data_IF_132883234739
#
_entry.id   IF_132883234739
#
_cell.length_a   1.000
_cell.length_b   1.000
_cell.length_c   1.000
_cell.angle_alpha   90.00
_cell.angle_beta   90.00
_cell.angle_gamma   90.00
#
_symmetry.space_group_name_H-M   'P 1'
#
loop_
_entity.id
_entity.type
_entity.pdbx_description
1 polymer ?
#
# COMPACT_ATOMS: atom_id res chain seq x y z
N UNK A 1 95.89 -44.79 45.77
CA UNK A 1 96.89 -46.05 45.41
C UNK A 1 95.31 -46.85 45.08
N UNK A 2 95.90 -47.22 44.17
CA UNK A 2 95.11 -48.66 43.93
C UNK A 2 93.89 -48.34 43.19
N UNK A 3 93.46 -48.19 41.86
CA UNK A 3 92.72 -49.44 40.76
C UNK A 3 92.11 -50.22 40.52
N UNK A 4 91.27 -49.53 39.56
CA UNK A 4 89.99 -50.43 39.07
C UNK A 4 89.14 -51.76 39.35
N UNK A 5 88.02 -51.46 38.70
CA UNK A 5 87.26 -52.78 38.50
C UNK A 5 86.41 -52.34 37.13
N UNK A 6 86.50 -52.90 35.81
CA UNK A 6 85.36 -52.51 35.08
C UNK A 6 84.30 -53.72 35.05
N UNK A 7 82.91 -53.28 34.47
CA UNK A 7 82.27 -54.38 34.11
C UNK A 7 81.05 -53.81 33.67
N UNK A 8 81.29 -53.99 31.66
CA UNK A 8 80.42 -54.44 30.86
C UNK A 8 78.95 -53.97 31.82
N UNK A 9 78.24 -53.26 30.25
CA UNK A 9 76.62 -53.01 30.00
C UNK A 9 76.62 -53.59 28.92
N UNK A 10 75.41 -54.65 29.14
CA UNK A 10 74.23 -55.55 28.31
C UNK A 10 73.10 -54.43 27.76
N UNK A 11 72.90 -54.41 26.63
CA UNK A 11 71.41 -53.80 25.93
C UNK A 11 70.37 -54.93 26.48
N UNK A 12 69.39 -54.69 27.18
CA UNK A 12 68.12 -55.22 26.70
C UNK A 12 67.56 -54.50 25.66
N UNK A 13 67.03 -55.58 24.56
CA UNK A 13 66.36 -54.88 23.55
C UNK A 13 64.88 -55.45 23.71
N UNK A 14 63.98 -54.20 23.73
CA UNK A 14 62.83 -54.46 24.07
C UNK A 14 61.93 -53.84 22.46
N UNK A 15 61.42 -55.15 21.95
CA UNK A 15 60.62 -55.27 20.39
C UNK A 15 59.70 -53.90 20.91
N UNK A 16 59.39 -53.21 19.88
CA UNK A 16 58.22 -52.68 19.75
C UNK A 16 56.92 -52.92 19.39
N UNK A 17 55.62 -52.81 20.08
CA UNK A 17 54.65 -53.71 19.60
C UNK A 17 54.24 -52.94 17.89
N UNK A 18 53.60 -53.57 16.82
CA UNK A 18 53.31 -52.69 15.86
C UNK A 18 52.19 -51.72 15.95
N UNK A 19 51.96 -50.99 15.31
CA UNK A 19 50.45 -49.82 15.69
C UNK A 19 49.35 -50.60 15.62
N UNK A 20 48.69 -50.03 16.63
CA UNK A 20 46.95 -50.73 16.94
C UNK A 20 46.59 -50.26 15.63
N UNK A 21 45.96 -51.37 14.70
CA UNK A 21 45.17 -51.02 13.80
C UNK A 21 44.02 -50.74 14.82
N UNK A 22 43.77 -49.10 14.26
CA UNK A 22 41.96 -48.89 14.97
C UNK A 22 41.47 -49.71 13.73
N UNK A 23 40.52 -50.50 14.06
CA UNK A 23 38.70 -50.47 13.26
C UNK A 23 38.25 -49.60 13.39
N UNK A 24 38.13 -49.12 12.28
CA UNK A 24 37.09 -48.50 12.17
C UNK A 24 35.67 -48.61 12.16
N UNK A 25 35.52 -48.94 13.99
CA UNK A 25 33.85 -49.07 13.81
C UNK A 25 33.22 -48.43 12.66
N UNK A 26 32.09 -49.37 12.47
CA UNK A 26 31.10 -49.23 11.23
C UNK A 26 29.79 -48.30 12.09
N UNK A 27 30.14 -46.97 11.75
CA UNK A 27 29.21 -46.19 12.16
C UNK A 27 27.76 -46.01 11.31
N UNK A 28 26.68 -46.81 12.20
CA UNK A 28 25.66 -47.15 11.72
C UNK A 28 25.18 -45.91 10.48
N UNK A 29 25.48 -46.48 9.01
CA UNK A 29 24.75 -45.45 8.15
C UNK A 29 23.60 -44.47 8.05
N UNK A 30 22.86 -45.13 9.76
CA UNK A 30 21.58 -44.60 9.64
C UNK A 30 21.84 -43.28 10.48
N UNK A 31 22.75 -42.86 11.52
CA UNK A 31 23.08 -41.57 12.08
C UNK A 31 23.50 -40.80 11.11
N UNK A 32 24.31 -41.11 10.04
CA UNK A 32 25.01 -40.22 9.35
C UNK A 32 23.52 -39.11 8.31
N UNK A 33 22.74 -40.16 7.77
CA UNK A 33 21.70 -39.71 7.18
C UNK A 33 20.62 -38.75 8.03
N UNK A 34 20.24 -39.07 9.38
CA UNK A 34 19.51 -38.83 10.15
C UNK A 34 20.44 -37.10 10.33
N UNK A 35 21.90 -36.65 11.01
CA UNK A 35 21.93 -35.53 10.60
C UNK A 35 22.35 -35.20 9.59
N UNK A 36 22.50 -35.37 8.73
CA UNK A 36 22.57 -34.84 7.47
C UNK A 36 21.22 -34.41 6.78
N UNK A 37 20.16 -35.12 7.16
CA UNK A 37 18.81 -34.37 7.23
C UNK A 37 18.69 -33.30 7.82
N UNK A 38 18.58 -33.74 9.04
CA UNK A 38 18.57 -32.11 10.02
C UNK A 38 19.76 -31.18 9.82
N UNK A 39 20.31 -31.09 9.02
CA UNK A 39 21.50 -29.98 8.62
C UNK A 39 20.64 -29.08 7.75
N UNK A 40 20.34 -30.26 6.47
CA UNK A 40 19.49 -30.00 5.46
C UNK A 40 18.02 -29.15 5.49
N UNK A 41 17.62 -29.37 6.68
CA UNK A 41 16.34 -28.91 7.05
C UNK A 41 16.62 -27.82 7.86
N UNK A 42 17.58 -27.52 9.08
CA UNK A 42 17.84 -26.36 9.26
C UNK A 42 18.39 -25.29 8.55
N UNK A 43 19.15 -25.31 7.15
CA UNK A 43 19.70 -24.75 6.34
C UNK A 43 18.26 -23.95 5.03
N UNK A 44 17.60 -24.93 5.14
CA UNK A 44 16.30 -23.96 4.45
C UNK A 44 15.33 -23.19 5.17
N UNK A 45 15.35 -23.65 6.65
CA UNK A 45 14.32 -22.80 7.58
C UNK A 45 15.03 -21.02 7.92
N UNK A 46 16.92 -21.61 7.09
CA UNK A 46 17.55 -20.17 7.33
C UNK A 46 17.17 -19.54 6.15
N UNK A 47 17.05 -20.21 5.50
CA UNK A 47 16.78 -19.57 4.10
C UNK A 47 15.44 -18.96 3.89
N UNK A 48 14.17 -19.70 4.96
CA UNK A 48 13.13 -19.06 4.04
C UNK A 48 13.03 -17.61 5.37
N UNK A 49 13.81 -17.38 6.43
CA UNK A 49 13.85 -16.50 7.47
C UNK A 49 14.70 -15.53 6.80
N UNK A 50 15.73 -15.65 6.43
CA UNK A 50 16.34 -15.01 5.50
C UNK A 50 15.41 -13.89 4.11
N UNK A 51 14.84 -14.71 3.85
CA UNK A 51 13.92 -14.58 2.76
C UNK A 51 12.66 -13.29 3.33
N UNK A 52 11.83 -14.09 4.24
CA UNK A 52 11.28 -12.72 5.11
C UNK A 52 11.94 -11.58 5.45
N UNK A 53 13.29 -11.63 6.00
CA UNK A 53 13.78 -10.46 6.40
C UNK A 53 13.94 -9.50 5.23
N UNK A 54 14.63 -10.31 3.65
CA UNK A 54 15.13 -9.42 2.50
C UNK A 54 13.60 -8.80 2.68
N UNK A 55 12.39 -9.05 2.20
CA UNK A 55 11.37 -8.63 1.87
C UNK A 55 10.69 -7.63 2.93
N UNK A 56 10.87 -7.74 4.25
CA UNK A 56 10.46 -6.87 4.93
C UNK A 56 11.28 -5.83 5.45
N UNK A 57 12.36 -5.72 5.00
CA UNK A 57 13.45 -4.85 5.11
C UNK A 57 13.16 -4.00 3.50
N UNK A 58 12.81 -4.56 2.40
CA UNK A 58 12.30 -3.99 1.00
C UNK A 58 11.53 -2.82 1.75
N UNK A 59 10.18 -3.90 2.07
CA UNK A 59 8.97 -3.01 2.47
C UNK A 59 9.15 -1.50 3.03
N UNK A 60 10.17 -2.11 4.26
CA UNK A 60 10.87 -0.89 5.24
C UNK A 60 11.17 0.10 4.70
N UNK A 61 12.00 -0.34 3.10
CA UNK A 61 12.96 0.94 2.73
C UNK A 61 11.60 1.28 1.58
N UNK A 62 10.34 1.42 1.56
CA UNK A 62 9.47 1.71 0.90
C UNK A 62 9.21 1.29 -0.84
N UNK A 63 9.96 0.15 -1.05
CA UNK A 63 10.24 -0.36 -2.72
C UNK A 63 8.95 -0.03 -3.19
N UNK A 64 9.49 -0.04 -4.43
CA UNK A 64 8.28 -0.39 -5.72
C UNK A 64 7.57 -1.76 -5.59
N UNK A 65 6.48 -1.92 -5.87
CA UNK A 65 5.53 -2.70 -6.29
C UNK A 65 6.63 -4.07 -6.68
N UNK A 66 6.98 -3.62 -8.21
CA UNK A 66 7.80 -4.26 -8.88
C UNK A 66 8.95 -5.26 -8.19
N UNK A 67 10.06 -4.32 -7.05
CA UNK A 67 10.55 -5.04 -7.13
C UNK A 67 10.33 -6.19 -5.53
N UNK A 68 8.77 -5.94 -5.10
CA UNK A 68 8.63 -7.05 -4.37
C UNK A 68 8.43 -7.75 -4.82
N UNK A 69 7.60 -7.79 -6.38
CA UNK A 69 7.14 -8.77 -6.50
C UNK A 69 8.57 -9.67 -7.28
N UNK A 70 9.36 -9.05 -7.85
CA UNK A 70 10.77 -9.68 -8.44
C UNK A 70 11.19 -10.88 -7.25
N UNK A 71 11.55 -10.30 -6.21
CA UNK A 71 11.68 -10.68 -4.82
C UNK A 71 10.94 -12.25 -4.61
N UNK A 72 9.57 -11.92 -4.63
CA UNK A 72 8.95 -13.06 -4.37
C UNK A 72 8.81 -14.12 -5.72
N UNK A 73 8.87 -13.77 -6.72
CA UNK A 73 9.43 -15.00 -8.20
C UNK A 73 10.80 -15.76 -7.77
N UNK A 74 11.76 -14.93 -7.47
CA UNK A 74 13.00 -15.13 -6.72
C UNK A 74 12.88 -16.33 -5.47
N UNK A 75 11.94 -16.21 -4.77
CA UNK A 75 11.99 -16.97 -3.74
C UNK A 75 11.20 -18.26 -3.80
N UNK A 76 10.25 -17.76 -4.54
CA UNK A 76 9.27 -18.80 -5.10
C UNK A 76 10.02 -19.96 -5.73
N UNK A 77 10.52 -19.19 -7.34
CA UNK A 77 11.07 -20.09 -8.11
C UNK A 77 12.74 -20.56 -7.42
N UNK A 78 13.58 -20.07 -7.22
CA UNK A 78 14.72 -20.51 -6.87
C UNK A 78 15.08 -21.15 -5.43
N UNK A 79 14.19 -20.89 -4.18
CA UNK A 79 14.05 -21.07 -2.96
C UNK A 79 13.24 -22.92 -2.50
N UNK A 80 11.92 -22.32 -3.43
CA UNK A 80 10.84 -22.96 -2.89
C UNK A 80 10.92 -24.25 -4.38
N UNK A 81 11.52 -24.19 -5.31
CA UNK A 81 11.45 -25.00 -6.86
C UNK A 81 10.27 -24.76 -7.45
N UNK A 82 9.07 -23.54 -7.18
CA UNK A 82 8.13 -23.63 -8.37
C UNK A 82 7.75 -23.27 -9.43
N UNK A 83 7.59 -24.53 -9.99
CA UNK A 83 7.41 -24.28 -11.49
C UNK A 83 6.97 -23.02 -12.27
N UNK A 84 5.61 -22.98 -11.32
CA UNK A 84 4.15 -22.11 -11.97
C UNK A 84 3.33 -21.24 -11.11
N UNK A 85 3.79 -20.33 -11.15
CA UNK A 85 2.88 -19.16 -10.18
C UNK A 85 1.57 -18.23 -11.01
N UNK A 86 0.58 -18.41 -10.20
CA UNK A 86 0.20 -16.46 -10.80
C UNK A 86 -0.36 -15.77 -9.43
N UNK A 87 0.05 -15.17 -9.31
CA UNK A 87 -0.26 -13.72 -7.80
C UNK A 87 -1.63 -12.65 -8.49
N UNK A 88 -2.80 -12.99 -7.76
CA UNK A 88 -3.53 -11.79 -7.97
C UNK A 88 -3.98 -11.16 -6.83
N UNK A 89 -4.02 -9.99 -7.08
CA UNK A 89 -4.33 -8.85 -6.34
C UNK A 89 -5.49 -7.71 -6.73
N UNK A 90 -6.61 -7.84 -5.60
CA UNK A 90 -7.99 -7.09 -5.64
C UNK A 90 -7.59 -5.22 -6.09
N UNK A 91 -8.02 -5.66 -6.99
CA UNK A 91 -8.08 -3.63 -7.08
C UNK A 91 -9.69 -3.20 -7.38
N UNK A 92 -10.16 -2.55 -6.46
CA UNK A 92 -12.14 -2.90 -6.30
C UNK A 92 -12.55 -3.82 -6.66
N UNK A 93 -13.35 -3.55 -7.62
CA UNK A 93 -14.24 -5.05 -7.65
C UNK A 93 -13.46 -6.12 -8.78
N UNK A 94 -12.30 -6.09 -8.98
CA UNK A 94 -11.51 -6.89 -10.16
C UNK A 94 -10.27 -7.36 -9.41
N UNK A 95 -9.79 -8.26 -10.12
CA UNK A 95 -8.36 -8.78 -10.09
C UNK A 95 -7.45 -8.55 -10.50
N UNK A 96 -6.22 -7.80 -10.52
CA UNK A 96 -5.01 -7.75 -11.51
C UNK A 96 -4.45 -9.04 -11.32
N UNK A 97 -3.53 -9.09 -12.32
CA UNK A 97 -2.36 -10.25 -12.53
C UNK A 97 -1.06 -9.51 -11.71
N UNK A 98 -0.73 -8.93 -10.37
CA UNK A 98 0.46 -8.63 -9.86
C UNK A 98 1.87 -8.98 -10.47
N UNK A 99 1.97 -10.77 -10.59
CA UNK A 99 2.94 -11.55 -10.59
C UNK A 99 2.93 -12.59 -11.28
N UNK A 100 3.50 -13.06 -12.78
CA UNK A 100 3.17 -14.58 -13.59
C UNK A 100 4.58 -14.82 -13.71
N UNK A 101 4.52 -16.32 -13.53
CA UNK A 101 5.51 -16.73 -14.18
C UNK A 101 5.23 -18.44 -14.23
N UNK A 102 6.49 -19.33 -15.54
CA UNK A 102 5.78 -20.66 -15.83
C UNK A 102 4.52 -20.81 -16.21
N UNK A 103 4.38 -22.08 -16.59
CA UNK A 103 3.38 -22.21 -17.82
C UNK A 103 2.53 -21.27 -19.20
N UNK A 104 1.78 -21.73 -19.66
CA UNK A 104 0.96 -20.81 -20.65
C UNK A 104 0.43 -19.70 -20.55
N UNK A 105 0.18 -18.84 -21.06
CA UNK A 105 -0.36 -17.16 -20.91
C UNK A 105 -1.90 -17.66 -21.35
N UNK A 106 -2.32 -17.15 -19.83
CA UNK A 106 -3.89 -17.13 -19.48
C UNK A 106 -4.51 -15.68 -19.29
N UNK A 107 -5.66 -15.21 -20.24
CA UNK A 107 -6.21 -14.11 -20.75
C UNK A 107 -7.23 -13.71 -19.49
N UNK A 108 -6.81 -12.51 -19.07
CA UNK A 108 -7.33 -11.62 -17.97
C UNK A 108 -8.85 -11.92 -17.46
N UNK A 109 -10.11 -11.98 -18.83
CA UNK A 109 -11.17 -12.70 -18.53
C UNK A 109 -11.36 -14.02 -17.99
N UNK A 110 -10.81 -15.01 -18.12
CA UNK A 110 -10.81 -15.92 -17.54
C UNK A 110 -10.31 -16.27 -16.37
N UNK A 111 -9.21 -15.62 -16.29
CA UNK A 111 -8.64 -15.24 -14.55
C UNK A 111 -9.87 -14.70 -14.14
N UNK A 112 -10.35 -13.51 -14.30
CA UNK A 112 -11.66 -13.03 -13.53
C UNK A 112 -12.38 -13.76 -13.14
N UNK A 113 -12.99 -14.37 -14.31
CA UNK A 113 -13.88 -15.66 -13.84
C UNK A 113 -13.40 -16.35 -12.53
N UNK A 114 -12.29 -16.93 -12.31
CA UNK A 114 -12.39 -18.00 -11.46
C UNK A 114 -11.84 -17.24 -10.48
N UNK A 115 -11.41 -15.83 -10.49
CA UNK A 115 -11.33 -15.14 -8.61
C UNK A 115 -12.44 -15.45 -8.80
N UNK A 116 -13.71 -15.23 -9.32
CA UNK A 116 -14.88 -15.00 -8.41
C UNK A 116 -15.42 -16.44 -7.84
N UNK A 117 -15.17 -17.61 -8.33
CA UNK A 117 -15.25 -18.81 -7.90
C UNK A 117 -14.69 -19.09 -6.62
N UNK A 118 -13.62 -18.57 -6.60
CA UNK A 118 -12.14 -18.89 -5.53
C UNK A 118 -12.47 -17.65 -3.91
N UNK A 119 -13.44 -16.67 -4.37
CA UNK A 119 -13.86 -16.00 -3.07
C UNK A 119 -14.25 -16.80 -1.85
N UNK A 120 -14.94 -17.65 -1.59
CA UNK A 120 -15.41 -18.34 -0.52
C UNK A 120 -14.48 -19.27 -0.31
N UNK A 121 -13.29 -19.43 -1.16
CA UNK A 121 -12.43 -20.25 -0.03
C UNK A 121 -11.27 -19.46 0.70
N UNK A 122 -11.19 -20.06 2.30
CA UNK A 122 -10.71 -19.48 3.32
C UNK A 122 -9.42 -19.99 3.90
N UNK A 123 -9.10 -21.05 2.66
CA UNK A 123 -7.78 -21.85 3.19
C UNK A 123 -7.10 -22.57 2.40
N UNK A 124 -6.36 -22.69 2.68
CA UNK A 124 -5.52 -23.70 1.24
C UNK A 124 -6.45 -24.45 0.80
N UNK A 125 -6.07 -24.81 -0.34
CA UNK A 125 -7.04 -25.76 -1.30
C UNK A 125 -6.31 -26.62 -2.57
N UNK A 126 -6.00 -27.58 -2.33
CA UNK A 126 -5.64 -28.87 -3.77
C UNK A 126 -6.66 -28.62 -4.62
N UNK A 127 -6.30 -28.13 -5.46
CA UNK A 127 -6.58 -27.94 -6.76
C UNK A 127 -6.89 -28.89 -8.51
N UNK A 128 -5.80 -29.87 -7.91
CA UNK A 128 -5.86 -30.56 -8.86
C UNK A 128 -6.84 -31.92 -9.37
N UNK A 129 -8.14 -31.92 -8.08
CA UNK A 129 -9.53 -32.10 -8.29
C UNK A 129 -10.86 -31.72 -9.30
N UNK A 130 -10.08 -30.25 -8.95
CA UNK A 130 -10.96 -28.99 -9.56
C UNK A 130 -11.97 -29.40 -10.81
N UNK A 131 -13.30 -28.97 -11.14
CA UNK A 131 -13.80 -29.42 -12.56
C UNK A 131 -13.47 -28.34 -13.26
N UNK A 132 -13.29 -26.97 -12.73
CA UNK A 132 -12.61 -26.08 -13.68
C UNK A 132 -11.09 -26.23 -14.44
N UNK A 133 -11.14 -26.40 -15.80
CA UNK A 133 -10.39 -26.65 -16.25
C UNK A 133 -8.20 -26.04 -16.42
N UNK A 134 -8.76 -24.68 -15.97
CA UNK A 134 -7.77 -23.20 -15.70
C UNK A 134 -7.04 -23.81 -14.53
N UNK A 135 -8.26 -24.33 -12.94
CA UNK A 135 -7.92 -24.58 -12.12
C UNK A 135 -7.07 -26.00 -11.45
N UNK A 136 -7.78 -26.92 -12.84
CA UNK A 136 -6.89 -28.06 -12.68
C UNK A 136 -5.39 -28.18 -12.90
N UNK A 137 -4.95 -26.90 -13.95
CA UNK A 137 -3.52 -26.51 -14.49
C UNK A 137 -2.59 -26.31 -13.14
N UNK A 138 -3.02 -26.57 -11.64
CA UNK A 138 -2.54 -25.89 -10.70
C UNK A 138 -3.02 -26.61 -9.62
N UNK A 139 -1.68 -26.61 -8.90
CA UNK A 139 -2.10 -27.93 -7.29
C UNK A 139 -2.44 -27.24 -6.45
N UNK A 140 -2.47 -25.76 -6.22
CA UNK A 140 -3.18 -25.29 -4.94
C UNK A 140 -2.88 -23.83 -5.23
N UNK A 141 -4.35 -23.57 -4.72
CA UNK A 141 -4.69 -22.75 -4.03
C UNK A 141 -4.76 -21.44 -2.52
N UNK A 142 -3.98 -20.34 -2.33
CA UNK A 142 -3.54 -19.74 -1.64
C UNK A 142 -4.62 -18.54 -1.55
N UNK A 143 -5.24 -18.47 -0.54
CA UNK A 143 -6.32 -17.37 -0.14
C UNK A 143 -5.39 -16.41 0.29
N UNK A 144 -5.17 -15.14 0.22
CA UNK A 144 -4.90 -13.99 0.86
C UNK A 144 -5.85 -12.76 1.69
N UNK A 145 -6.39 -13.13 3.11
CA UNK A 145 -7.36 -12.28 3.87
C UNK A 145 -6.46 -11.16 4.34
N UNK A 146 -6.94 -10.49 4.83
CA UNK A 146 -6.75 -9.28 5.46
C UNK A 146 -7.78 -9.16 6.61
N UNK A 147 -8.05 -9.38 7.56
CA UNK A 147 -9.60 -9.41 8.63
C UNK A 147 -10.30 -10.41 7.94
N UNK A 148 -11.37 -9.57 7.68
CA UNK A 148 -11.94 -10.48 6.71
C UNK A 148 -12.11 -10.25 5.26
N UNK A 149 -11.48 -9.60 4.95
CA UNK A 149 -11.50 -8.60 3.31
C UNK A 149 -10.88 -10.35 2.77
N UNK A 150 -11.31 -10.39 1.54
CA UNK A 150 -9.97 -10.96 0.78
C UNK A 150 -9.61 -10.34 -0.48
N UNK A 151 -8.25 -10.38 -0.16
CA UNK A 151 -7.38 -9.34 -0.83
C UNK A 151 -6.21 -9.92 -1.97
N UNK A 152 -6.38 -10.58 -2.26
CA UNK A 152 -5.22 -11.39 -2.98
C UNK A 152 -5.58 -13.40 -2.70
N UNK A 153 -5.44 -13.87 -4.04
CA UNK A 153 -4.76 -15.40 -4.06
C UNK A 153 -3.39 -15.40 -4.72
N UNK A 154 -3.18 -16.88 -4.89
CA UNK A 154 -1.67 -17.25 -5.40
C UNK A 154 -2.20 -19.05 -6.05
N UNK A 155 -2.23 -18.92 -7.21
CA UNK A 155 -2.32 -20.53 -7.73
C UNK A 155 -0.85 -21.01 -7.62
N UNK A 156 -0.90 -21.88 -7.49
CA UNK A 156 0.25 -22.70 -7.61
C UNK A 156 1.01 -23.75 -7.83
N UNK A 157 1.86 -24.69 -8.61
CA UNK A 157 1.93 -25.73 -9.70
C UNK A 157 3.36 -26.20 -10.21
N UNK A 158 3.19 -26.75 -10.49
CA UNK A 158 4.71 -27.45 -11.19
C UNK A 158 5.93 -27.70 -10.37
N UNK A 159 5.78 -28.55 -9.70
CA UNK A 159 6.75 -28.77 -8.40
C UNK A 159 7.80 -29.95 -9.19
N UNK A 160 8.94 -29.96 -9.25
CA UNK A 160 9.92 -30.32 -9.02
C UNK A 160 9.48 -32.15 -9.13
N UNK A 161 9.91 -32.65 -9.89
CA UNK A 161 9.41 -34.37 -9.64
C UNK A 161 9.55 -34.84 -8.38
N UNK A 162 8.98 -35.29 -7.27
CA UNK A 162 9.22 -35.66 -6.07
C UNK A 162 9.25 -35.48 -4.61
N UNK A 163 8.67 -34.36 -4.64
CA UNK A 163 8.25 -33.46 -3.86
C UNK A 163 7.14 -32.88 -3.81
N UNK A 164 5.57 -33.46 -2.98
CA UNK A 164 4.78 -32.99 -2.93
C UNK A 164 5.60 -31.91 -1.37
N UNK A 165 4.75 -30.51 -1.85
CA UNK A 165 5.17 -29.09 -0.86
C UNK A 165 4.34 -29.45 0.71
N UNK A 166 5.11 -29.51 1.47
CA UNK A 166 5.45 -29.93 3.07
C UNK A 166 3.96 -28.91 4.04
N UNK A 167 3.36 -28.62 4.49
CA UNK A 167 2.23 -28.38 5.16
C UNK A 167 3.45 -26.77 5.47
N UNK A 168 4.26 -26.81 5.94
CA UNK A 168 5.59 -25.68 5.95
C UNK A 168 5.52 -25.00 5.26
N UNK A 169 5.97 -25.64 3.80
CA UNK A 169 6.22 -24.73 2.78
C UNK A 169 5.33 -23.54 2.26
N UNK A 170 3.92 -24.61 2.27
CA UNK A 170 2.96 -23.90 1.80
C UNK A 170 2.18 -22.86 3.08
N UNK A 171 2.56 -23.02 4.09
CA UNK A 171 2.50 -21.95 5.29
C UNK A 171 3.84 -20.90 4.97
N UNK A 172 5.11 -20.77 4.71
CA UNK A 172 5.75 -20.05 4.66
C UNK A 172 5.53 -18.91 3.12
N UNK A 173 4.56 -19.62 2.00
CA UNK A 173 4.17 -19.02 1.13
C UNK A 173 3.26 -18.08 1.50
N UNK A 174 1.90 -18.54 1.84
CA UNK A 174 1.12 -17.76 2.69
C UNK A 174 1.48 -16.49 3.41
N UNK A 175 2.44 -17.04 4.16
CA UNK A 175 3.24 -16.17 5.19
C UNK A 175 4.07 -14.70 4.20
N UNK A 176 4.71 -14.80 3.35
CA UNK A 176 5.61 -14.05 2.30
C UNK A 176 4.47 -13.45 1.39
N UNK A 177 3.44 -14.11 1.11
CA UNK A 177 2.44 -13.28 0.12
C UNK A 177 1.60 -12.51 0.87
N UNK A 178 1.03 -12.72 1.93
CA UNK A 178 0.38 -12.21 3.48
C UNK A 178 1.21 -11.11 3.67
N UNK A 179 2.51 -10.85 3.64
CA UNK A 179 3.33 -10.14 4.33
C UNK A 179 3.52 -8.81 3.12
N UNK A 180 3.47 -8.89 1.91
CA UNK A 180 3.30 -8.32 0.83
C UNK A 180 2.11 -7.29 0.52
N UNK A 181 0.95 -8.15 0.02
CA UNK A 181 -0.49 -7.97 0.00
C UNK A 181 -0.43 -6.83 0.49
N UNK A 182 -0.82 -7.54 2.09
CA UNK A 182 -1.05 -6.02 3.13
C UNK A 182 -0.18 -5.19 3.40
N UNK A 183 1.27 -5.18 2.82
CA UNK A 183 2.16 -4.08 2.91
C UNK A 183 1.72 -3.31 1.37
N UNK A 184 1.34 -4.07 0.55
CA UNK A 184 1.00 -3.13 -0.75
C UNK A 184 -0.34 -2.14 -0.33
N UNK A 185 -1.29 -3.25 0.76
CA UNK A 185 -2.22 -2.26 0.91
C UNK A 185 -2.90 -1.14 1.79
N UNK A 186 -1.61 -1.43 2.51
CA UNK A 186 -1.63 -0.23 3.71
C UNK A 186 -1.05 0.80 2.88
N UNK A 187 0.10 0.74 2.00
CA UNK A 187 0.79 1.88 1.15
C UNK A 187 -0.24 2.46 0.66
N UNK A 188 -1.79 1.96 -0.29
CA UNK A 188 -2.44 2.63 -0.79
C UNK A 188 -3.14 3.09 -0.26
N UNK A 189 -3.94 2.52 1.19
CA UNK A 189 -4.58 3.21 2.12
C UNK A 189 -4.02 4.47 2.50
N UNK A 190 -2.55 4.27 2.86
CA UNK A 190 -2.01 5.42 3.54
C UNK A 190 -1.75 6.84 2.35
N UNK A 191 -1.77 6.26 1.04
CA UNK A 191 -2.22 7.44 0.41
C UNK A 191 -3.02 7.94 -0.10
N UNK A 192 -4.21 7.53 0.17
CA UNK A 192 -5.78 7.86 0.57
C UNK A 192 -5.85 8.92 1.64
N UNK A 193 -5.23 8.58 2.25
CA UNK A 193 -5.45 8.97 4.05
C UNK A 193 -5.20 10.11 3.46
N UNK A 194 -3.58 10.41 3.17
CA UNK A 194 -2.89 11.52 3.04
C UNK A 194 -3.76 12.76 2.15
N UNK A 195 -4.29 11.79 1.05
CA UNK A 195 -4.86 12.99 0.06
C UNK A 195 -5.69 13.43 0.08
N UNK A 196 -6.74 12.71 0.93
CA UNK A 196 -7.87 13.25 1.61
C UNK A 196 -7.88 14.20 2.49
N UNK A 197 -6.85 14.14 3.43
CA UNK A 197 -6.44 14.92 4.94
C UNK A 197 -6.08 16.20 4.24
N UNK A 198 -5.15 16.21 2.63
CA UNK A 198 -4.99 17.37 2.49
C UNK A 198 -6.17 17.89 1.51
N UNK A 199 -7.01 17.07 0.80
CA UNK A 199 -8.56 17.85 0.44
C UNK A 199 -8.84 18.81 1.49
N UNK A 200 -9.09 18.26 3.08
CA UNK A 200 -9.96 18.23 3.34
C UNK A 200 -9.18 19.96 4.26
N UNK A 201 -8.12 19.89 4.92
CA UNK A 201 -7.57 21.21 4.93
C UNK A 201 -7.73 21.76 3.93
N UNK A 202 -7.25 21.84 2.55
CA UNK A 202 -7.34 22.93 1.72
C UNK A 202 -8.89 23.76 1.51
N UNK A 203 -10.18 22.69 1.96
CA UNK A 203 -11.44 23.04 2.02
C UNK A 203 -11.32 23.82 3.10
N UNK A 204 -10.77 23.44 4.10
CA UNK A 204 -11.00 24.03 5.63
C UNK A 204 -10.55 25.95 5.66
N UNK A 205 -9.32 26.05 4.79
CA UNK A 205 -9.05 26.87 4.22
C UNK A 205 -10.08 27.91 3.60
N UNK A 206 -10.44 27.64 2.39
CA UNK A 206 -11.34 28.02 1.66
C UNK A 206 -12.74 28.31 2.41
N UNK A 207 -12.92 28.04 3.30
CA UNK A 207 -14.44 28.18 4.23
C UNK A 207 -13.62 29.54 5.12
N UNK A 208 -12.23 29.28 5.42
CA UNK A 208 -11.79 30.58 6.34
C UNK A 208 -11.93 31.98 6.01
N UNK A 209 -11.33 32.06 4.56
CA UNK A 209 -11.26 32.54 3.57
C UNK A 209 -12.68 33.04 3.18
N UNK A 210 -13.44 32.42 3.08
CA UNK A 210 -14.90 32.93 2.40
C UNK A 210 -15.53 33.40 3.41
N UNK A 211 -15.07 33.17 4.68
CA UNK A 211 -15.65 33.78 6.09
C UNK A 211 -15.03 34.89 6.60
N UNK A 212 -13.94 35.04 5.93
CA UNK A 212 -12.97 36.55 5.93
C UNK A 212 -14.26 37.63 5.10
N UNK A 213 -14.56 37.50 3.65
CA UNK A 213 -15.25 37.95 2.60
C UNK A 213 -16.55 38.52 3.39
N UNK A 214 -17.40 37.96 4.63
CA UNK A 214 -18.48 38.33 4.92
C UNK A 214 -18.40 39.65 6.05
N UNK A 215 -19.16 40.48 5.96
CA UNK A 215 -18.89 41.42 7.02
C UNK A 215 -19.41 41.50 8.80
N UNK A 216 -17.85 41.05 9.30
CA UNK A 216 -17.84 40.78 10.61
C UNK A 216 -18.57 41.84 11.80
N UNK A 217 -18.58 43.21 11.24
CA UNK A 217 -19.61 44.00 11.92
C UNK A 217 -20.31 44.62 11.14
N UNK A 218 -21.82 44.43 11.61
CA UNK A 218 -22.94 44.96 10.94
C UNK A 218 -23.22 46.77 11.27
N UNK A 219 -23.51 47.76 10.79
CA UNK A 219 -23.45 49.42 11.15
C UNK A 219 -24.87 49.40 12.08
N UNK A 220 -24.54 49.82 13.16
CA UNK A 220 -25.75 50.21 13.97
C UNK A 220 -25.52 51.78 14.43
N UNK A 221 -26.47 52.60 13.43
CA UNK A 221 -26.15 54.15 14.07
C UNK A 221 -27.82 54.67 14.07
N UNK A 222 -27.22 55.32 14.01
CA UNK A 222 -29.06 56.41 15.25
C UNK A 222 -30.11 56.27 14.36
N UNK A 223 -29.86 55.94 13.07
CA UNK A 223 -30.68 56.38 11.99
C UNK A 223 -31.06 54.77 11.40
N UNK A 224 -30.28 53.57 11.63
CA UNK A 224 -30.40 52.00 10.75
C UNK A 224 -29.48 51.19 11.75
N UNK A 225 -30.09 49.69 11.79
CA UNK A 225 -29.41 48.90 12.55
C UNK A 225 -29.92 47.29 11.82
N UNK A 226 -28.69 46.61 11.55
CA UNK A 226 -28.67 45.68 10.45
C UNK A 226 -27.89 44.77 11.25
N UNK A 227 -29.10 43.52 10.98
CA UNK A 227 -28.44 42.04 11.82
C UNK A 227 -28.23 40.88 10.24
N UNK A 228 -27.47 40.08 10.17
CA UNK A 228 -27.26 39.09 9.22
C UNK A 228 -26.76 37.82 9.98
N UNK A 229 -27.35 36.57 9.39
CA UNK A 229 -26.50 34.98 9.68
C UNK A 229 -26.46 34.85 8.35
N UNK A 230 -25.21 34.12 8.78
CA UNK A 230 -24.84 33.49 7.47
C UNK A 230 -25.14 31.98 7.54
N UNK A 231 -25.61 30.75 7.13
CA UNK A 231 -25.85 29.34 7.06
C UNK A 231 -25.77 28.70 5.67
N UNK A 232 -24.43 28.71 5.52
CA UNK A 232 -24.04 27.36 4.67
C UNK A 232 -24.43 25.87 4.42
N UNK A 233 -25.42 25.66 3.50
CA UNK A 233 -25.49 24.22 3.75
C UNK A 233 -24.83 22.97 3.29
N UNK A 234 -23.54 23.42 2.70
CA UNK A 234 -22.43 22.67 2.73
C UNK A 234 -21.03 23.88 3.86
N UNK A 235 -19.77 22.93 3.66
CA UNK A 235 -18.43 23.82 3.75
C UNK A 235 -18.55 24.89 3.25
N UNK A 236 -18.59 25.18 1.61
CA UNK A 236 -18.85 26.59 0.69
C UNK A 236 -19.96 26.76 0.09
N UNK A 237 -20.48 28.01 0.16
CA UNK A 237 -21.34 28.66 -0.34
C UNK A 237 -21.18 29.52 -1.67
N UNK A 238 -22.67 29.57 -2.30
CA UNK A 238 -22.51 30.94 -3.73
C UNK A 238 -23.03 31.96 -2.73
N UNK A 239 -24.11 31.95 -1.73
CA UNK A 239 -24.49 33.09 -1.19
C UNK A 239 -23.26 34.12 -0.65
N UNK A 240 -23.68 35.35 -0.98
CA UNK A 240 -22.85 36.48 -0.17
C UNK A 240 -24.18 37.88 0.03
N UNK A 241 -23.07 38.22 0.72
CA UNK A 241 -23.78 39.42 1.47
C UNK A 241 -23.16 40.56 1.86
N UNK A 242 -23.02 41.77 1.51
CA UNK A 242 -21.95 43.03 1.91
C UNK A 242 -22.89 44.25 2.53
N UNK A 243 -22.34 44.96 3.02
CA UNK A 243 -22.40 46.24 3.35
C UNK A 243 -21.22 47.02 3.49
N UNK A 244 -21.48 48.20 2.94
CA UNK A 244 -20.31 49.48 2.14
C UNK A 244 -20.73 50.37 3.24
N UNK A 245 -20.20 51.22 3.02
CA UNK A 245 -20.25 53.09 3.34
C UNK A 245 -19.59 53.38 2.53
N UNK A 246 -20.80 54.70 1.88
CA UNK A 246 -20.49 55.25 0.85
C UNK A 246 -20.01 57.06 0.99
N UNK A 247 -20.76 57.06 2.82
CA UNK A 247 -20.49 58.20 3.09
C UNK A 247 -20.63 58.61 4.08
N UNK A 248 -21.08 59.15 4.64
CA UNK A 248 -22.11 59.60 6.24
C UNK A 248 -23.23 58.93 6.80
N UNK A 249 -24.15 59.35 5.83
CA UNK A 249 -25.58 58.79 5.74
C UNK A 249 -26.02 57.91 4.72
N UNK A 250 -24.81 57.14 3.89
CA UNK A 250 -25.06 56.70 2.61
C UNK A 250 -24.52 55.18 2.96
N UNK A 251 -25.41 54.29 2.26
CA UNK A 251 -24.82 52.88 2.43
C UNK A 251 -25.39 52.05 1.38
N UNK A 252 -24.43 51.48 0.88
CA UNK A 252 -24.66 50.38 -0.40
C UNK A 252 -24.59 48.73 0.24
N UNK A 253 -25.54 47.68 0.28
CA UNK A 253 -26.03 46.44 0.27
C UNK A 253 -26.10 46.19 -0.52
N UNK A 254 -25.44 44.65 -0.87
CA UNK A 254 -25.44 43.74 -2.00
C UNK A 254 -25.84 42.14 -0.90
N UNK A 255 -26.81 41.61 -1.98
CA UNK A 255 -27.11 40.15 -1.74
C UNK A 255 -26.46 39.84 -3.19
N UNK A 256 -26.21 38.73 -3.08
CA UNK A 256 -25.68 37.72 -4.22
C UNK A 256 -26.07 36.68 -4.24
N UNK A 257 -26.54 35.18 -5.15
CA UNK A 257 -26.17 34.23 -4.61
C UNK A 257 -25.97 33.62 -6.61
N UNK A 258 -24.88 33.04 -6.28
CA UNK A 258 -24.21 32.46 -7.27
C UNK A 258 -24.46 30.94 -7.67
N UNK A 259 -24.97 30.70 -9.10
CA UNK A 259 -25.39 28.97 -9.57
C UNK A 259 -24.57 28.31 -9.77
N UNK A 260 -24.55 27.27 -8.72
CA UNK A 260 -23.22 26.51 -8.45
C UNK A 260 -23.32 26.43 -6.80
N UNK A 261 -22.39 25.47 -7.06
CA UNK A 261 -21.94 25.20 -5.08
C UNK A 261 -20.28 24.80 -4.73
N UNK A 262 -19.93 24.79 -3.77
CA UNK A 262 -18.34 24.74 -3.42
C UNK A 262 -17.70 25.67 -3.95
N UNK A 263 -16.45 25.31 -4.09
CA UNK A 263 -15.10 26.20 -4.29
C UNK A 263 -15.73 27.52 -5.23
N UNK A 264 -15.72 26.70 -6.63
CA UNK A 264 -15.83 27.69 -7.82
C UNK A 264 -17.00 28.92 -7.45
N UNK A 265 -18.28 28.36 -6.61
CA UNK A 265 -19.32 29.44 -6.66
C UNK A 265 -18.84 30.17 -5.67
N UNK A 266 -17.76 30.20 -4.82
CA UNK A 266 -17.08 31.02 -3.48
C UNK A 266 -16.10 32.06 -4.42
N UNK A 267 -15.22 31.17 -5.07
CA UNK A 267 -14.20 32.10 -5.61
C UNK A 267 -14.88 33.32 -6.36
N UNK A 268 -16.12 32.61 -6.94
CA UNK A 268 -16.55 34.01 -8.22
C UNK A 268 -17.29 35.22 -7.60
N UNK A 269 -17.56 34.33 -5.78
CA UNK A 269 -18.48 35.45 -5.12
C UNK A 269 -17.15 36.26 -4.39
N UNK A 270 -16.03 35.96 -3.87
CA UNK A 270 -15.00 36.21 -3.85
C UNK A 270 -14.24 37.69 -4.85
N UNK A 271 -14.43 37.49 -5.90
CA UNK A 271 -14.49 38.25 -7.05
C UNK A 271 -14.99 39.63 -7.44
N UNK A 272 -16.30 38.73 -7.06
CA UNK A 272 -17.51 39.80 -7.26
C UNK A 272 -17.32 40.99 -5.57
N UNK A 273 -17.34 40.34 -4.72
CA UNK A 273 -16.78 41.32 -3.81
C UNK A 273 -15.89 42.35 -4.26
N UNK A 274 -14.84 41.71 -4.15
CA UNK A 274 -13.45 42.88 -4.64
C UNK A 274 -13.97 43.56 -5.46
N UNK A 275 -14.60 43.41 -6.71
CA UNK A 275 -15.06 44.41 -7.73
C UNK A 275 -16.10 45.26 -7.27
N UNK A 276 -16.76 44.92 -6.38
CA UNK A 276 -18.45 45.72 -5.88
C UNK A 276 -17.50 46.73 -4.78
N UNK A 277 -16.82 46.41 -3.82
CA UNK A 277 -15.99 47.26 -3.37
C UNK A 277 -15.04 48.31 -3.68
N UNK A 278 -14.30 48.01 -5.14
CA UNK A 278 -13.27 48.46 -5.69
C UNK A 278 -14.37 49.88 -6.66
N UNK A 279 -15.02 49.49 -7.25
CA UNK A 279 -16.21 50.50 -7.73
C UNK A 279 -16.93 51.44 -7.26
N UNK A 280 -17.60 50.62 -6.39
CA UNK A 280 -18.24 51.30 -5.29
C UNK A 280 -17.45 52.62 -4.49
N UNK A 281 -16.52 52.68 -4.84
CA UNK A 281 -15.41 53.53 -3.92
C UNK A 281 -15.09 54.81 -4.90
N UNK A 282 -15.32 54.71 -6.14
CA UNK A 282 -14.49 55.92 -7.38
C UNK A 282 -16.12 55.69 -8.26
N UNK A 283 -17.42 55.23 -7.92
CA UNK A 283 -18.69 55.64 -8.99
C UNK A 283 -19.46 55.83 -8.10
N UNK A 284 -20.29 56.44 -7.86
CA UNK A 284 -21.70 57.13 -7.13
C UNK A 284 -22.54 56.78 -8.10
N UNK A 285 -22.84 56.09 -9.37
CA UNK A 285 -24.31 55.89 -9.89
C UNK A 285 -23.79 54.31 -10.22
N UNK A 286 -24.71 53.52 -9.46
CA UNK A 286 -24.90 52.28 -9.38
C UNK A 286 -25.12 51.88 -10.81
N UNK A 287 -25.99 52.39 -11.55
CA UNK A 287 -26.24 51.47 -12.91
C UNK A 287 -24.93 50.97 -13.47
N UNK A 288 -24.17 51.94 -13.78
CA UNK A 288 -22.40 51.76 -14.08
C UNK A 288 -21.64 50.85 -13.06
N UNK A 289 -22.21 50.83 -11.73
CA UNK A 289 -21.49 49.80 -11.11
C UNK A 289 -21.44 48.25 -11.10
N UNK A 290 -22.98 48.46 -11.90
CA UNK A 290 -23.67 47.20 -11.55
C UNK A 290 -23.21 46.47 -13.23
N UNK A 291 -23.12 47.33 -14.47
CA UNK A 291 -22.56 47.32 -15.57
C UNK A 291 -21.58 46.78 -15.86
N UNK A 292 -20.41 47.24 -14.53
CA UNK A 292 -18.93 47.26 -14.74
C UNK A 292 -18.47 45.55 -14.00
N UNK A 293 -19.53 45.73 -12.72
CA UNK A 293 -19.57 43.90 -12.36
C UNK A 293 -20.16 43.00 -13.46
N UNK A 294 -21.27 43.16 -14.37
CA UNK A 294 -21.62 42.42 -15.16
C UNK A 294 -20.33 41.71 -15.99
N UNK A 295 -19.74 43.19 -16.53
CA UNK A 295 -18.70 42.95 -17.84
C UNK A 295 -17.26 41.80 -16.81
N UNK A 296 -17.32 42.04 -15.70
CA UNK A 296 -16.65 41.15 -14.98
C UNK A 296 -16.69 39.95 -15.00
N UNK A 297 -17.53 40.02 -14.43
CA UNK A 297 -18.82 38.41 -14.13
C UNK A 297 -18.51 37.61 -15.30
N UNK A 298 -19.04 38.14 -16.70
CA UNK A 298 -19.32 37.54 -18.13
C UNK A 298 -17.73 36.94 -18.11
N UNK A 299 -16.86 37.88 -18.01
CA UNK A 299 -15.64 37.70 -18.28
C UNK A 299 -14.69 36.47 -17.87
N UNK A 300 -15.08 35.86 -16.00
CA UNK A 300 -14.88 35.23 -15.69
C UNK A 300 -15.17 33.81 -15.40
N UNK A 301 -16.77 34.54 -15.95
CA UNK A 301 -17.45 32.73 -16.26
C UNK A 301 -17.81 32.47 -17.80
N UNK A 302 -17.22 32.90 -18.83
CA UNK A 302 -17.14 32.64 -20.42
C UNK A 302 -18.61 32.95 -20.92
N UNK A 303 -19.27 33.26 -19.88
CA UNK A 303 -21.05 33.73 -20.25
C UNK A 303 -22.04 32.61 -19.69
N UNK A 304 -21.51 32.01 -19.27
CA UNK A 304 -22.37 30.70 -18.61
C UNK A 304 -23.24 31.60 -17.16
#
# INVERSE_FOLDING_TARGET
>A
MILFGISTIIPYFYTIPSPIKIELAHIPTSLINDESELIQLLLKRQAELNSLLEITQAINKNSSSNVLFEMLEVILNVHLRIGKVRLLIREGEHFYCASRFGGEFENAKTLQQTCQALSDYKHITALRANPDFLLSKYEYFVPVYHKDEFLAFVLIGDFDTGHELLSNDLNFIETLINVIVVALENKKLFKERVDRERLQRDMELAVEVQGMLIPRSLPKTGSVEVGATYLPNENIGGDYFDFIKLGPDEFLWCIADASGKGVSAALLMANLQASLRAWASVESDLVKVIERLNEIVVSNTNGE
#
